data_IF_586391352093
#
_entry.id   IF_586391352093
#
_cell.length_a   1.000
_cell.length_b   1.000
_cell.length_c   1.000
_cell.angle_alpha   90.00
_cell.angle_beta   90.00
_cell.angle_gamma   90.00
#
_symmetry.space_group_name_H-M   'P 1'
#
loop_
_entity.id
_entity.type
_entity.pdbx_description
1 polymer ?
#
# COMPACT_ATOMS: atom_id res chain seq x y z
N UNK A 1 56.07 12.64 66.02
CA UNK A 1 55.20 14.27 65.50
C UNK A 1 54.45 13.45 64.29
N UNK A 2 52.55 12.74 65.04
CA UNK A 2 51.45 13.25 64.49
C UNK A 2 50.67 13.14 63.49
N UNK A 3 49.62 12.43 63.67
CA UNK A 3 47.88 12.53 63.00
C UNK A 3 48.02 12.33 61.67
N UNK A 4 46.95 11.05 61.32
CA UNK A 4 45.81 11.06 60.67
C UNK A 4 44.95 11.78 60.54
N UNK A 5 43.65 12.13 60.10
CA UNK A 5 43.45 11.13 59.02
C UNK A 5 43.13 12.20 57.76
N UNK A 6 41.70 11.45 56.91
CA UNK A 6 41.33 11.99 55.30
C UNK A 6 40.02 12.65 55.08
N UNK A 7 40.33 13.47 53.81
CA UNK A 7 39.26 14.01 53.36
C UNK A 7 39.14 13.79 51.82
N UNK A 8 38.34 13.15 50.94
CA UNK A 8 36.97 13.66 50.65
C UNK A 8 36.36 14.07 49.76
N UNK A 9 35.84 13.40 48.87
CA UNK A 9 34.26 14.42 47.83
C UNK A 9 35.22 14.45 46.33
N UNK A 10 35.56 13.75 45.67
CA UNK A 10 35.21 13.78 44.46
C UNK A 10 34.27 13.10 43.54
N UNK A 11 32.68 13.89 43.78
CA UNK A 11 31.71 12.80 42.96
C UNK A 11 31.57 13.08 41.56
N UNK A 12 31.96 11.59 40.78
CA UNK A 12 31.45 11.81 39.95
C UNK A 12 30.16 12.08 39.54
N UNK A 13 29.85 13.08 38.78
CA UNK A 13 28.48 13.40 38.40
C UNK A 13 27.82 12.71 37.49
N UNK A 14 27.23 11.87 38.23
CA UNK A 14 25.66 11.30 37.73
C UNK A 14 25.69 11.86 35.78
N UNK A 15 26.27 11.32 34.76
CA UNK A 15 25.48 11.61 33.79
C UNK A 15 24.20 10.62 33.93
N UNK A 16 23.72 11.24 34.31
CA UNK A 16 21.92 10.61 33.98
C UNK A 16 21.38 11.30 33.03
N UNK A 17 20.94 10.40 32.25
CA UNK A 17 20.02 10.02 31.23
C UNK A 17 19.53 11.83 30.46
N UNK A 18 20.66 12.15 29.21
CA UNK A 18 19.82 12.61 28.03
C UNK A 18 19.20 11.37 27.21
N UNK A 19 18.65 10.29 27.82
CA UNK A 19 17.86 9.45 26.79
C UNK A 19 16.62 10.19 26.60
N UNK A 20 16.34 11.86 25.89
CA UNK A 20 15.24 12.09 25.61
C UNK A 20 14.92 10.69 24.13
N UNK A 21 13.04 10.64 24.52
CA UNK A 21 12.82 9.60 23.57
C UNK A 21 13.57 10.26 22.16
N UNK A 22 13.94 9.09 21.41
CA UNK A 22 14.27 9.48 19.72
C UNK A 22 13.08 10.57 19.33
N UNK A 23 13.22 11.76 18.97
CA UNK A 23 12.51 12.76 18.49
C UNK A 23 11.70 11.86 16.87
N UNK A 24 10.52 11.43 16.97
CA UNK A 24 9.81 10.49 15.60
C UNK A 24 10.10 12.14 14.76
N UNK A 25 11.04 11.61 13.47
CA UNK A 25 11.64 11.46 12.47
C UNK A 25 10.55 12.17 11.65
N UNK A 26 10.20 13.66 11.17
CA UNK A 26 9.03 13.11 9.71
C UNK A 26 8.98 12.50 9.34
N UNK A 27 7.72 11.92 8.97
CA UNK A 27 7.69 11.03 7.59
C UNK A 27 8.26 12.24 6.29
N UNK A 28 9.35 10.56 5.94
CA UNK A 28 9.53 11.65 4.41
C UNK A 28 8.34 11.66 3.19
N UNK A 29 8.63 12.10 1.85
CA UNK A 29 7.55 12.24 1.23
C UNK A 29 6.84 10.99 0.37
N UNK A 30 7.81 10.17 0.16
CA UNK A 30 7.37 8.52 -0.44
C UNK A 30 6.38 8.07 1.14
N UNK A 31 6.87 8.37 2.44
CA UNK A 31 6.25 7.64 3.34
C UNK A 31 4.86 8.04 3.38
N UNK A 32 4.68 9.46 3.03
CA UNK A 32 3.56 10.26 3.36
C UNK A 32 2.44 9.66 2.14
N UNK A 33 2.85 9.65 0.77
CA UNK A 33 2.26 8.86 -0.11
C UNK A 33 1.77 7.83 0.29
N UNK A 34 2.27 6.46 0.27
CA UNK A 34 1.75 5.08 0.92
C UNK A 34 0.84 5.24 1.98
N UNK A 35 1.04 5.99 3.03
CA UNK A 35 0.19 6.13 3.88
C UNK A 35 -1.45 6.87 3.45
N UNK A 36 -0.99 7.70 2.65
CA UNK A 36 -2.20 8.60 1.87
C UNK A 36 -3.19 7.58 1.20
N UNK A 37 -2.29 6.35 0.05
CA UNK A 37 -3.16 5.44 -0.58
C UNK A 37 -3.49 4.54 0.26
N UNK A 38 -2.72 4.09 1.25
CA UNK A 38 -3.88 3.25 2.03
C UNK A 38 -5.15 3.68 3.25
N UNK A 39 -5.33 4.74 3.22
CA UNK A 39 -6.01 5.94 3.82
C UNK A 39 -7.18 6.06 2.78
N UNK A 40 -6.97 6.69 1.87
CA UNK A 40 -7.74 6.35 0.32
C UNK A 40 -8.10 5.07 -0.05
N UNK A 41 -7.54 3.91 -0.08
CA UNK A 41 -8.32 2.62 -0.28
C UNK A 41 -9.03 2.29 0.78
N UNK A 42 -9.19 2.91 2.05
CA UNK A 42 -9.80 2.19 3.03
C UNK A 42 -11.31 3.07 3.36
N UNK A 43 -11.21 4.26 2.87
CA UNK A 43 -12.10 4.90 2.18
C UNK A 43 -12.52 4.53 0.86
N UNK A 44 -12.14 4.21 0.08
CA UNK A 44 -12.85 3.31 -1.38
C UNK A 44 -13.68 2.20 -0.76
N UNK A 45 -13.21 1.46 0.55
CA UNK A 45 -13.78 0.28 0.73
C UNK A 45 -15.03 0.77 1.77
N UNK A 46 -14.80 1.41 2.51
CA UNK A 46 -16.09 2.29 3.15
C UNK A 46 -17.42 2.80 2.30
N UNK A 47 -16.65 3.48 1.13
CA UNK A 47 -17.61 3.97 0.02
C UNK A 47 -18.32 3.26 -0.55
N UNK A 48 -17.60 1.86 -1.72
CA UNK A 48 -18.02 1.31 -2.07
C UNK A 48 -18.72 0.09 -1.19
N UNK A 49 -18.63 -0.16 0.14
CA UNK A 49 -19.45 -1.16 0.65
C UNK A 49 -20.91 0.03 1.72
N UNK A 50 -21.21 1.45 1.67
CA UNK A 50 -21.99 1.80 1.78
C UNK A 50 -22.83 2.11 0.80
N UNK A 51 -22.50 2.48 -0.81
CA UNK A 51 -22.84 3.18 -1.98
C UNK A 51 -22.86 2.73 -2.93
N UNK A 52 -22.40 1.66 -2.24
CA UNK A 52 -21.86 0.56 -3.78
C UNK A 52 -21.13 1.35 -5.30
N UNK A 53 -20.71 2.35 -4.98
CA UNK A 53 -20.14 3.46 -5.97
C UNK A 53 -18.56 3.52 -5.56
N UNK A 54 -17.66 3.97 -6.57
CA UNK A 54 -16.22 3.84 -6.36
C UNK A 54 -16.31 5.89 -6.70
N UNK A 55 -16.56 6.70 -5.83
CA UNK A 55 -16.05 7.98 -6.81
C UNK A 55 -14.86 8.35 -7.26
N UNK A 56 -14.65 9.13 -8.94
CA UNK A 56 -13.98 9.16 -9.65
C UNK A 56 -12.98 10.62 -9.17
N UNK A 57 -13.15 10.92 -7.94
CA UNK A 57 -12.58 11.94 -7.63
C UNK A 57 -11.24 11.23 -6.73
N UNK A 58 -11.91 10.16 -5.56
CA UNK A 58 -10.99 9.39 -4.68
C UNK A 58 -10.39 8.13 -5.54
N UNK A 59 -10.59 7.94 -6.52
CA UNK A 59 -10.01 6.64 -7.74
C UNK A 59 -8.96 7.92 -8.02
N UNK A 60 -8.76 9.07 -8.61
CA UNK A 60 -8.32 10.28 -8.94
C UNK A 60 -6.85 10.48 -8.13
N UNK A 61 -7.02 10.58 -6.68
CA UNK A 61 -6.38 10.74 -6.10
C UNK A 61 -5.54 9.89 -5.65
N UNK A 62 -6.13 8.72 -5.60
CA UNK A 62 -5.27 7.34 -5.36
C UNK A 62 -4.25 7.17 -6.14
N UNK A 63 -4.57 7.38 -7.62
CA UNK A 63 -3.85 7.27 -8.80
C UNK A 63 -2.84 7.84 -8.74
N UNK A 64 -3.08 9.50 -8.01
CA UNK A 64 -2.30 10.57 -8.28
C UNK A 64 -0.89 10.64 -7.09
N UNK A 65 -1.53 9.92 -6.18
CA UNK A 65 -0.71 9.50 -5.15
C UNK A 65 0.53 7.90 -4.83
N UNK A 66 0.26 6.97 -6.02
CA UNK A 66 0.61 6.00 -6.66
C UNK A 66 1.74 7.10 -7.74
N UNK A 67 1.50 7.61 -8.45
CA UNK A 67 2.59 8.04 -9.10
C UNK A 67 3.79 9.19 -8.57
N UNK A 68 2.77 9.70 -7.67
CA UNK A 68 3.78 10.59 -6.91
C UNK A 68 4.87 9.87 -6.05
N UNK A 69 4.24 8.30 -5.59
CA UNK A 69 4.98 7.17 -5.03
C UNK A 69 6.37 6.66 -6.22
N UNK A 70 6.06 6.65 -6.85
CA UNK A 70 6.77 5.89 -8.42
C UNK A 70 7.57 6.90 -8.80
N UNK A 71 7.03 8.51 -8.55
CA UNK A 71 7.84 9.59 -9.07
C UNK A 71 9.17 10.12 -7.58
N UNK A 72 9.09 9.41 -6.82
CA UNK A 72 10.06 9.54 -5.52
C UNK A 72 10.90 8.18 -5.55
N UNK A 73 10.21 7.01 -6.30
CA UNK A 73 11.27 5.94 -6.83
C UNK A 73 11.92 6.26 -7.70
N UNK A 74 12.03 7.10 -8.68
CA UNK A 74 12.19 7.01 -10.00
C UNK A 74 13.41 8.67 -10.07
N UNK A 75 13.37 9.51 -8.36
CA UNK A 75 14.03 10.17 -8.14
C UNK A 75 15.48 9.94 -7.37
N UNK A 76 14.79 8.83 -7.08
CA UNK A 76 15.78 7.66 -5.31
C UNK A 76 15.66 8.47 -4.62
N UNK A 77 14.29 9.40 -4.15
CA UNK A 77 14.31 10.08 -2.79
C UNK A 77 14.57 9.05 -1.90
N UNK A 78 14.71 9.49 -0.42
CA UNK A 78 15.22 8.76 0.70
C UNK A 78 13.98 8.57 1.27
N UNK A 79 14.15 6.89 1.75
CA UNK A 79 13.01 6.53 2.52
C UNK A 79 13.33 6.69 4.34
N UNK A 80 12.08 6.98 4.89
CA UNK A 80 12.12 7.12 6.58
C UNK A 80 12.37 5.79 7.38
N UNK A 81 13.99 5.57 7.69
CA UNK A 81 14.42 4.43 8.48
C UNK A 81 13.59 3.83 9.20
N UNK A 82 12.24 4.57 9.65
CA UNK A 82 11.22 4.33 10.74
C UNK A 82 10.13 3.05 9.52
N UNK A 83 10.27 3.09 8.28
CA UNK A 83 9.02 2.17 8.08
C UNK A 83 9.84 1.36 7.11
N UNK A 84 10.29 0.14 7.76
CA UNK A 84 11.11 -0.65 6.86
C UNK A 84 10.52 -1.78 6.19
N UNK A 85 9.16 -1.94 6.05
CA UNK A 85 8.13 -3.03 5.16
C UNK A 85 8.04 -1.52 3.83
N UNK A 86 8.52 -0.18 3.68
CA UNK A 86 8.10 0.55 2.45
C UNK A 86 10.12 0.17 1.81
N UNK A 87 10.81 0.34 2.56
CA UNK A 87 11.90 0.41 1.95
C UNK A 87 11.54 -1.20 1.53
N UNK A 88 11.34 -2.02 1.62
CA UNK A 88 11.45 -3.43 1.54
C UNK A 88 10.63 -3.76 -0.26
N UNK A 89 9.07 -2.97 0.25
CA UNK A 89 8.50 -2.55 -1.00
C UNK A 89 9.15 -1.59 -2.43
N UNK A 90 9.55 -0.50 -1.84
CA UNK A 90 10.36 0.15 -2.96
C UNK A 90 11.41 -0.50 -3.08
N UNK A 91 12.09 -1.25 -2.92
CA UNK A 91 13.69 -1.92 -3.37
C UNK A 91 13.17 -3.56 -4.38
N UNK A 92 11.85 -3.62 -3.67
CA UNK A 92 11.75 -5.29 -4.41
C UNK A 92 10.80 -4.83 -5.63
N UNK A 93 10.04 -3.30 -5.90
CA UNK A 93 9.14 -3.20 -7.23
C UNK A 93 10.16 -3.18 -8.23
N UNK A 94 9.71 -3.52 -9.73
CA UNK A 94 10.52 -3.11 -10.65
C UNK A 94 10.66 -1.82 -10.61
N UNK A 95 11.62 -0.98 -11.80
CA UNK A 95 11.59 -0.14 -12.34
C UNK A 95 10.74 1.19 -12.16
N UNK A 96 10.35 2.18 -12.08
CA UNK A 96 8.82 2.49 -12.14
C UNK A 96 8.68 3.06 -13.46
N UNK A 97 8.80 2.97 -14.66
CA UNK A 97 8.86 3.05 -15.94
C UNK A 97 7.94 2.02 -16.37
N UNK A 98 8.58 0.65 -16.75
CA UNK A 98 7.87 -0.17 -16.81
C UNK A 98 6.81 -0.81 -16.36
N UNK A 99 6.70 -0.50 -15.00
CA UNK A 99 5.54 -1.17 -14.03
C UNK A 99 4.72 0.15 -14.25
N UNK A 100 4.37 1.25 -14.78
CA UNK A 100 3.46 2.29 -15.09
C UNK A 100 3.16 2.29 -16.60
N UNK A 101 3.84 1.47 -17.54
CA UNK A 101 3.14 1.05 -18.57
C UNK A 101 2.44 -0.10 -18.63
N UNK A 102 3.18 -1.49 -18.01
CA UNK A 102 2.01 -2.59 -17.50
C UNK A 102 0.90 -2.25 -16.65
N UNK A 103 0.58 -0.74 -15.80
CA UNK A 103 -0.64 -0.64 -15.63
C UNK A 103 -1.15 0.21 -15.87
N UNK A 104 -1.06 0.68 -17.41
CA UNK A 104 -1.87 1.52 -18.51
C UNK A 104 -2.71 0.30 -19.13
N UNK A 105 -1.15 -0.27 -19.60
CA UNK A 105 -1.49 -1.72 -20.62
C UNK A 105 -2.40 -2.66 -20.35
N UNK A 106 -2.83 -3.11 -18.59
CA UNK A 106 -3.51 -3.52 -18.21
C UNK A 106 -5.18 -2.93 -18.06
N UNK A 107 -5.05 -1.82 -17.53
CA UNK A 107 -6.48 -0.66 -17.11
C UNK A 107 -6.58 -0.88 -18.31
N UNK A 108 -6.13 -0.79 -19.54
CA UNK A 108 -6.90 -0.29 -20.93
C UNK A 108 -7.36 -1.65 -21.30
N UNK A 109 -6.77 -2.80 -21.09
CA UNK A 109 -7.25 -3.98 -21.72
C UNK A 109 -7.98 -4.55 -20.75
N UNK A 110 -8.22 -3.80 -19.67
CA UNK A 110 -10.12 -4.34 -18.07
C UNK A 110 -10.47 -3.54 -18.73
N UNK A 111 -10.41 -1.88 -19.25
CA UNK A 111 -11.65 -1.44 -20.24
C UNK A 111 -11.94 -1.54 -20.90
N UNK A 112 -11.06 -2.45 -22.03
CA UNK A 112 -11.89 -2.36 -23.77
C UNK A 112 -12.75 -4.14 -23.08
N UNK A 113 -12.32 -4.86 -22.24
CA UNK A 113 -12.96 -5.96 -21.93
C UNK A 113 -14.61 -6.07 -21.22
N UNK A 114 -14.19 -5.01 -20.07
CA UNK A 114 -15.54 -4.26 -19.96
C UNK A 114 -16.62 -3.65 -20.65
N UNK A 115 -15.87 -2.62 -21.60
CA UNK A 115 -16.44 -2.63 -22.89
C UNK A 115 -17.41 -2.84 -23.74
N UNK A 116 -16.61 -4.40 -24.02
CA UNK A 116 -17.04 -5.47 -24.94
C UNK A 116 -18.15 -5.96 -24.16
N UNK A 117 -17.81 -6.62 -23.06
CA UNK A 117 -18.98 -7.37 -21.95
C UNK A 117 -20.30 -6.60 -22.50
N UNK A 118 -20.72 -5.24 -21.87
CA UNK A 118 -21.71 -4.58 -21.70
C UNK A 118 -22.16 -4.55 -23.02
N UNK A 119 -21.44 -4.08 -24.58
CA UNK A 119 -22.01 -4.49 -25.42
C UNK A 119 -22.44 -5.83 -25.94
N UNK A 120 -22.02 -7.18 -25.09
CA UNK A 120 -22.98 -8.28 -25.37
C UNK A 120 -24.12 -8.68 -24.63
N UNK A 121 -24.63 -7.25 -23.39
CA UNK A 121 -25.29 -7.34 -22.99
C UNK A 121 -25.16 -7.97 -21.38
N UNK A 122 -23.67 -8.48 -21.66
CA UNK A 122 -23.47 -9.68 -19.71
C UNK A 122 -23.24 -8.51 -18.94
N UNK A 123 -23.27 -8.85 -17.46
CA UNK A 123 -23.07 -8.40 -16.48
C UNK A 123 -21.73 -8.42 -16.28
N UNK A 124 -21.33 -7.14 -16.47
CA UNK A 124 -19.84 -6.59 -16.01
C UNK A 124 -19.26 -6.09 -14.50
N UNK A 125 -18.01 -5.89 -14.44
CA UNK A 125 -17.52 -6.28 -13.21
C UNK A 125 -17.70 -4.20 -12.61
N UNK A 126 -17.75 -3.56 -13.69
CA UNK A 126 -17.69 -1.86 -13.56
C UNK A 126 -16.55 -1.61 -13.72
N UNK A 127 -17.01 0.00 -14.58
CA UNK A 127 -15.62 0.56 -14.68
C UNK A 127 -14.76 1.19 -13.42
N UNK A 128 -15.68 1.67 -12.34
CA UNK A 128 -14.84 1.33 -11.01
C UNK A 128 -13.85 0.66 -10.76
N UNK A 129 -14.12 -0.86 -10.68
CA UNK A 129 -13.29 -1.64 -10.17
C UNK A 129 -12.31 -1.76 -11.22
N UNK A 130 -12.41 -1.32 -12.73
CA UNK A 130 -11.09 -1.25 -13.28
C UNK A 130 -10.05 -0.58 -13.17
N UNK A 131 -11.05 0.81 -12.33
CA UNK A 131 -10.16 2.00 -12.05
C UNK A 131 -9.29 1.60 -10.70
N UNK A 132 -9.72 1.39 -10.28
CA UNK A 132 -9.21 0.75 -8.72
C UNK A 132 -7.94 -0.27 -8.70
N UNK A 133 -8.34 -1.08 -9.90
CA UNK A 133 -7.35 -2.37 -10.54
C UNK A 133 -5.94 -1.25 -11.46
N UNK A 134 -6.61 -0.40 -12.05
CA UNK A 134 -5.19 0.64 -12.37
C UNK A 134 -4.95 1.61 -11.23
N UNK A 135 -5.35 1.88 -10.33
CA UNK A 135 -4.32 2.19 -8.72
C UNK A 135 -3.70 1.61 -8.45
N UNK A 136 -3.59 0.32 -7.84
CA UNK A 136 -3.00 -0.95 -7.54
C UNK A 136 -1.80 -1.25 -8.03
N UNK A 137 -2.62 -1.55 -9.69
CA UNK A 137 -1.52 -1.41 -10.67
C UNK A 137 -0.49 -0.38 -11.17
N UNK A 138 -0.99 1.17 -10.81
CA UNK A 138 0.36 2.15 -10.55
C UNK A 138 1.31 2.15 -9.36
N UNK A 139 0.67 1.43 -8.35
CA UNK A 139 0.95 1.50 -7.04
C UNK A 139 2.50 -0.29 -6.88
N UNK A 140 1.95 -1.52 -7.50
CA UNK A 140 2.46 -2.43 -7.03
C UNK A 140 2.75 -3.14 -8.28
N UNK A 141 2.45 -2.56 -9.00
CA UNK A 141 2.75 -3.57 -10.66
C UNK A 141 1.30 -4.48 -11.49
N UNK A 142 1.53 -4.52 -12.84
CA UNK A 142 0.33 -5.47 -12.98
C UNK A 142 -0.04 -6.74 -12.58
N UNK A 143 1.15 -7.54 -12.59
CA UNK A 143 1.04 -8.79 -11.91
C UNK A 143 0.65 -8.99 -10.48
N UNK A 144 1.14 -8.49 -9.41
CA UNK A 144 0.50 -8.38 -8.49
C UNK A 144 -0.62 -7.79 -8.15
N UNK A 145 -1.30 -6.42 -8.68
CA UNK A 145 -2.47 -6.25 -9.20
C UNK A 145 -3.52 -7.12 -9.29
N UNK A 146 -3.04 -7.50 -10.42
CA UNK A 146 -3.91 -8.80 -11.63
C UNK A 146 -4.56 -10.07 -10.33
N UNK A 147 -3.57 -10.08 -9.86
CA UNK A 147 -3.71 -11.36 -9.06
C UNK A 147 -4.42 -11.19 -7.58
N UNK A 148 -4.33 -9.94 -6.76
CA UNK A 148 -4.30 -9.67 -5.94
C UNK A 148 -6.02 -9.49 -6.43
N UNK A 149 -6.46 -8.43 -7.09
CA UNK A 149 -7.63 -8.54 -7.45
C UNK A 149 -8.74 -9.67 -7.79
N UNK A 150 -8.05 -10.30 -8.57
CA UNK A 150 -8.87 -11.63 -8.60
C UNK A 150 -8.81 -12.50 -7.49
N UNK A 151 -7.83 -12.71 -6.55
CA UNK A 151 -8.15 -12.99 -5.32
C UNK A 151 -9.05 -12.74 -4.20
N UNK A 152 -9.02 -11.52 -4.34
CA UNK A 152 -10.18 -11.03 -3.16
C UNK A 152 -11.65 -11.29 -4.09
N UNK A 153 -11.58 -10.84 -5.62
CA UNK A 153 -13.09 -11.35 -6.18
C UNK A 153 -13.80 -12.49 -5.80
N UNK A 154 -12.89 -13.47 -5.65
CA UNK A 154 -13.22 -14.97 -5.66
C UNK A 154 -13.45 -15.10 -4.14
N UNK A 155 -12.73 -14.38 -3.25
CA UNK A 155 -13.03 -14.68 -1.60
C UNK A 155 -14.31 -13.92 -1.35
N UNK A 156 -14.85 -12.49 -1.97
CA UNK A 156 -15.53 -12.02 -2.23
C UNK A 156 -17.07 -12.31 -2.40
N UNK A 157 -16.90 -13.37 -3.66
CA UNK A 157 -18.16 -13.92 -4.06
C UNK A 157 -18.00 -15.17 -3.30
N UNK A 158 -17.05 -16.13 -2.75
CA UNK A 158 -17.40 -16.96 -2.33
C UNK A 158 -18.23 -16.44 -1.04
N UNK A 159 -17.54 -15.55 -0.24
CA UNK A 159 -18.52 -15.11 1.27
C UNK A 159 -19.79 -15.38 0.94
N UNK A 160 -20.03 -14.46 -0.68
CA UNK A 160 -21.30 -13.61 -1.07
C UNK A 160 -22.36 -14.71 -1.17
N UNK A 161 -21.96 -16.16 -1.43
CA UNK A 161 -22.42 -17.34 -1.69
C UNK A 161 -22.90 -18.14 -0.35
N UNK A 162 -21.90 -17.84 0.47
CA UNK A 162 -21.73 -18.64 2.02
C UNK A 162 -23.30 -17.84 2.69
N UNK A 163 -22.98 -16.39 2.49
CA UNK A 163 -23.95 -15.46 3.07
C UNK A 163 -25.77 -15.81 2.42
N UNK A 164 -25.54 -16.70 1.08
CA UNK A 164 -27.28 -16.23 0.06
C UNK A 164 -27.19 -14.93 -0.78
N UNK A 165 -25.99 -14.20 -0.64
CA UNK A 165 -26.13 -12.84 -1.15
C UNK A 165 -25.85 -13.09 -3.02
N UNK A 166 -26.55 -12.62 -3.68
CA UNK A 166 -26.42 -12.75 -5.18
C UNK A 166 -25.69 -11.67 -5.46
N UNK A 167 -25.07 -10.80 -4.80
CA UNK A 167 -24.07 -9.46 -5.02
C UNK A 167 -23.51 -9.46 -4.15
N UNK A 168 -22.40 -8.27 -4.03
CA UNK A 168 -21.20 -8.36 -2.91
C UNK A 168 -20.41 -6.71 -3.65
N UNK A 169 -20.05 -6.56 -2.25
CA UNK A 169 -19.20 -4.92 -2.32
C UNK A 169 -17.64 -5.18 -3.13
N UNK A 170 -17.09 -5.36 -4.13
CA UNK A 170 -15.98 -5.58 -4.56
C UNK A 170 -14.58 -4.67 -3.87
N UNK A 171 -15.18 -3.43 -3.64
CA UNK A 171 -14.15 -2.64 -2.97
C UNK A 171 -13.17 -3.12 -1.47
N UNK A 172 -14.09 -3.40 -0.94
CA UNK A 172 -13.47 -4.20 0.33
C UNK A 172 -12.47 -4.83 0.23
N UNK A 173 -12.90 -6.17 -0.41
CA UNK A 173 -12.23 -7.28 -0.90
C UNK A 173 -10.70 -7.10 -1.68
N UNK A 174 -11.17 -6.22 -2.61
CA UNK A 174 -10.08 -6.10 -3.79
C UNK A 174 -9.30 -4.74 -2.46
N UNK A 175 -9.49 -3.77 -1.74
CA UNK A 175 -8.31 -3.40 -1.43
C UNK A 175 -7.68 -4.38 -0.08
N UNK A 176 -8.31 -5.15 0.59
CA UNK A 176 -7.46 -5.66 1.60
C UNK A 176 -6.90 -6.97 0.70
N UNK A 177 -7.29 -7.38 -0.35
CA UNK A 177 -6.14 -7.85 -1.22
C UNK A 177 -5.08 -7.21 -1.37
N UNK A 178 -5.41 -6.17 -2.17
CA UNK A 178 -4.24 -5.12 -2.90
C UNK A 178 -3.47 -4.77 -1.30
N UNK A 179 -3.45 -4.87 -0.09
CA UNK A 179 -2.81 -4.47 0.84
C UNK A 179 -1.91 -5.82 1.39
N UNK A 180 -2.46 -7.00 1.04
CA UNK A 180 -2.21 -8.03 1.24
C UNK A 180 -0.77 -8.16 0.04
N UNK A 181 -1.26 -8.12 -0.98
CA UNK A 181 -0.40 -8.08 -2.17
C UNK A 181 0.93 -7.41 -1.71
N UNK A 182 0.52 -5.85 -1.15
CA UNK A 182 1.94 -4.68 -1.09
C UNK A 182 2.97 -5.41 0.17
N UNK A 183 2.25 -6.50 0.93
CA UNK A 183 2.98 -6.47 1.88
C UNK A 183 3.98 -7.96 1.69
N UNK A 184 2.90 -8.86 0.56
CA UNK A 184 4.23 -9.98 0.13
C UNK A 184 5.25 -9.57 -0.79
N UNK A 185 4.84 -8.31 -1.68
CA UNK A 185 5.60 -7.65 -2.67
C UNK A 185 7.14 -7.27 -1.76
N UNK A 186 6.77 -6.69 -0.39
CA UNK A 186 8.15 -5.71 0.94
C UNK A 186 8.60 -7.46 1.40
N UNK A 187 7.77 -8.33 1.55
CA UNK A 187 8.26 -9.15 2.67
C UNK A 187 8.08 -10.54 1.86
N UNK A 188 8.02 -11.34 0.81
CA UNK A 188 7.74 -12.56 -0.11
C UNK A 188 9.15 -13.08 -0.62
N UNK A 189 10.17 -11.57 -0.82
CA UNK A 189 11.46 -12.67 -1.06
C UNK A 189 11.98 -12.95 0.31
N UNK A 190 11.70 -12.25 1.38
CA UNK A 190 13.05 -13.10 2.46
C UNK A 190 11.93 -14.11 3.05
N UNK A 191 10.85 -14.30 2.51
CA UNK A 191 10.26 -15.69 3.11
C UNK A 191 10.43 -16.57 2.69
N UNK A 192 10.83 -16.69 1.62
CA UNK A 192 11.24 -17.64 0.34
C UNK A 192 12.31 -18.18 0.49
N UNK A 193 13.53 -17.42 0.74
CA UNK A 193 14.48 -17.71 1.04
C UNK A 193 15.03 -18.70 2.24
N UNK A 194 14.25 -18.76 3.65
CA UNK A 194 14.38 -19.15 4.33
C UNK A 194 13.51 -20.82 4.32
N UNK A 195 13.17 -21.12 3.02
CA UNK A 195 12.94 -22.73 2.91
C UNK A 195 13.97 -22.98 1.89
#
# INVERSE_FOLDING_TARGET
MTRSPPRSSGTPASSACSSGPPRATPPTAPDAAVAAFLALAAWASVADARERRLPNALLAAMAAVALAFQMARALSLPLSPGLPWLAALAGNLPAPGPLLVGAVAVTAAAAAAELCARRLGRGAVGMGDVKLLGCWAALLGWGPAVAAMAAGLCLGAAVAALRGRATFAVGPWACLAGVVAAFLCAFGPVILSFR
#
